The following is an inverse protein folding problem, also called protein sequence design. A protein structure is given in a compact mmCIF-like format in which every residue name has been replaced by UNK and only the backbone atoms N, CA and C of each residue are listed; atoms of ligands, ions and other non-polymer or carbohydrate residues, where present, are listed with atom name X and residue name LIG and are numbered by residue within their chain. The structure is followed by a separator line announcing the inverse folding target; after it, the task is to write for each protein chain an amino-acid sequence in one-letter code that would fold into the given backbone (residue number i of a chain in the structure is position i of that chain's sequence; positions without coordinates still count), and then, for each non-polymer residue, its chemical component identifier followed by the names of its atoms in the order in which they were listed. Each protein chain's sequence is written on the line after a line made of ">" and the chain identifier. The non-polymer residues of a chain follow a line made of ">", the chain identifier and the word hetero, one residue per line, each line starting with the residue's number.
data_IF_330464872417
#
_entry.id   IF_330464872417
#
_cell.length_a   1.000
_cell.length_b   1.000
_cell.length_c   1.000
_cell.angle_alpha   90.00
_cell.angle_beta   90.00
_cell.angle_gamma   90.00
#
_symmetry.space_group_name_H-M   'P 1'
#
loop_
_entity.id
_entity.type
_entity.pdbx_description
1 polymer ?
#
# COMPACT_ATOMS: atom_id res chain seq x y z
N UNK A 1 -2.83 2.11 -17.26
CA UNK A 1 -2.96 0.57 -16.27
C UNK A 1 -2.16 0.90 -14.88
N UNK A 2 -3.09 0.28 -13.86
CA UNK A 2 -2.36 0.52 -12.90
C UNK A 2 -1.14 -0.23 -12.22
N UNK A 3 0.49 0.32 -11.44
CA UNK A 3 0.51 -0.76 -11.16
C UNK A 3 0.52 -1.22 -9.91
N UNK A 4 0.38 -2.32 -9.55
CA UNK A 4 -0.23 -2.70 -7.96
C UNK A 4 0.69 -3.33 -7.15
N UNK A 5 0.58 -2.29 -6.12
CA UNK A 5 1.64 -2.71 -4.58
C UNK A 5 1.37 -3.61 -3.33
N UNK A 6 1.40 -4.92 -3.58
CA UNK A 6 0.72 -5.77 -2.08
C UNK A 6 2.06 -5.41 -1.11
N UNK A 7 1.16 -4.99 -0.23
CA UNK A 7 2.39 -5.27 1.43
C UNK A 7 1.42 -5.86 2.18
N UNK A 8 2.62 -6.79 2.34
CA UNK A 8 1.59 -7.96 3.32
C UNK A 8 2.81 -8.36 4.51
N UNK A 9 2.22 -8.54 5.74
CA UNK A 9 3.33 -8.37 7.04
C UNK A 9 2.04 -9.01 8.12
N UNK A 10 2.79 -10.47 8.40
CA UNK A 10 2.02 -11.49 9.07
C UNK A 10 0.76 -12.23 8.62
N UNK A 11 -0.06 -11.88 7.54
CA UNK A 11 -0.57 -12.24 6.52
C UNK A 11 -0.27 -11.91 5.38
N UNK A 12 -0.64 -13.70 4.52
CA UNK A 12 -0.40 -13.78 3.14
C UNK A 12 -2.13 -13.03 2.48
N UNK A 13 -1.50 -12.07 1.58
CA UNK A 13 -3.01 -11.87 0.90
C UNK A 13 -2.46 -11.50 -0.80
N UNK A 14 -1.48 -11.92 -0.97
CA UNK A 14 -1.08 -11.91 -2.86
C UNK A 14 -1.65 -12.26 -3.46
N UNK A 15 -2.20 -13.69 -2.70
CA UNK A 15 -3.13 -15.03 -3.44
C UNK A 15 -4.51 -14.37 -3.73
N UNK A 16 -4.77 -13.70 -2.87
CA UNK A 16 -6.33 -12.74 -3.25
C UNK A 16 -6.56 -11.59 -4.20
N UNK A 17 -5.21 -11.05 -4.04
CA UNK A 17 -4.85 -9.70 -4.88
C UNK A 17 -5.18 -10.40 -6.77
N UNK A 18 -4.13 -11.47 -6.85
CA UNK A 18 -3.90 -12.15 -7.81
C UNK A 18 -5.22 -12.29 -8.43
N UNK A 19 -6.36 -12.97 -7.47
CA UNK A 19 -7.23 -13.48 -8.44
C UNK A 19 -8.28 -12.91 -8.78
N UNK A 20 -8.24 -11.18 -7.81
CA UNK A 20 -9.23 -10.30 -8.16
C UNK A 20 -8.99 -9.38 -8.78
N UNK A 21 -7.46 -8.63 -9.04
CA UNK A 21 -6.77 -7.74 -9.70
C UNK A 21 -5.75 -8.17 -10.97
N UNK A 22 -5.43 -9.11 -10.52
CA UNK A 22 -4.02 -9.74 -11.47
C UNK A 22 -3.11 -9.40 -10.70
N UNK A 23 -1.62 -9.41 -11.87
CA UNK A 23 -0.61 -9.76 -11.54
C UNK A 23 -0.09 -8.48 -10.36
N UNK A 24 0.69 -8.27 -9.44
CA UNK A 24 1.21 -7.20 -8.56
C UNK A 24 2.47 -6.63 -9.41
N UNK A 25 2.57 -5.14 -9.45
CA UNK A 25 3.96 -4.90 -9.91
C UNK A 25 4.94 -5.68 -9.37
N UNK A 26 5.01 -5.56 -7.42
CA UNK A 26 5.69 -5.59 -6.55
C UNK A 26 5.17 -6.01 -5.07
N UNK A 27 5.65 -6.75 -4.64
CA UNK A 27 5.21 -7.39 -3.16
C UNK A 27 6.52 -7.53 -2.58
N UNK A 28 5.89 -6.66 -1.15
CA UNK A 28 6.69 -6.78 0.11
C UNK A 28 6.06 -7.83 0.94
N UNK A 29 6.57 -8.50 1.05
CA UNK A 29 5.97 -10.37 1.93
C UNK A 29 7.13 -10.35 3.50
N UNK A 30 6.09 -10.31 4.72
CA UNK A 30 7.02 -10.88 5.79
C UNK A 30 5.96 -11.45 6.44
N UNK A 31 5.44 -12.67 5.48
CA UNK A 31 4.75 -13.40 6.11
C UNK A 31 4.21 -14.13 7.87
N UNK A 32 5.15 -13.24 8.68
CA UNK A 32 5.10 -13.46 9.99
C UNK A 32 4.97 -12.50 10.89
N UNK A 33 4.83 -12.96 12.19
CA UNK A 33 4.45 -11.77 13.34
C UNK A 33 6.38 -10.61 13.07
N UNK A 34 6.01 -9.72 12.69
CA UNK A 34 7.63 -8.57 13.16
C UNK A 34 7.16 -8.40 14.02
N UNK A 35 8.59 -7.85 14.69
CA UNK A 35 8.97 -6.98 15.48
C UNK A 35 8.93 -5.57 15.27
N UNK A 36 8.78 -4.34 16.30
CA UNK A 36 9.02 -2.81 15.63
C UNK A 36 10.38 -2.71 15.21
N UNK A 37 11.38 -3.36 15.91
CA UNK A 37 12.70 -2.69 15.79
C UNK A 37 13.09 -3.36 14.27
N UNK A 38 12.27 -4.41 13.21
CA UNK A 38 12.24 -4.59 12.02
C UNK A 38 11.49 -3.03 11.24
N UNK A 39 10.89 -2.30 11.75
CA UNK A 39 9.79 -1.62 10.84
C UNK A 39 10.40 -0.60 10.08
N UNK A 40 11.30 -0.06 10.27
CA UNK A 40 12.30 0.79 9.63
C UNK A 40 13.03 0.49 8.27
N UNK A 41 13.59 -1.35 8.69
CA UNK A 41 13.63 -1.37 7.27
C UNK A 41 12.61 -1.81 6.34
N UNK A 42 11.80 -2.63 6.96
CA UNK A 42 10.51 -2.77 5.96
C UNK A 42 9.81 -1.47 5.72
N UNK A 43 9.46 -0.49 6.05
CA UNK A 43 9.13 0.81 5.77
C UNK A 43 10.12 1.60 4.45
N UNK A 44 11.34 0.99 4.21
CA UNK A 44 12.58 1.78 3.67
C UNK A 44 11.97 0.94 2.62
N UNK A 45 11.84 -0.41 2.43
CA UNK A 45 11.63 -1.42 0.98
C UNK A 45 10.28 -0.99 0.73
N UNK A 46 9.48 -1.14 1.17
CA UNK A 46 8.26 -0.09 0.73
C UNK A 46 8.17 0.35 0.14
N UNK A 47 9.08 1.69 0.34
CA UNK A 47 8.92 3.34 0.17
C UNK A 47 9.42 3.52 -1.28
N UNK A 48 10.68 2.24 -1.57
CA UNK A 48 11.33 2.14 -2.26
C UNK A 48 10.69 1.80 -3.74
N UNK A 49 10.00 1.00 -3.45
CA UNK A 49 8.97 0.25 -4.52
C UNK A 49 7.96 1.02 -4.68
N UNK A 50 7.75 1.30 -3.83
CA UNK A 50 6.16 2.45 -4.37
C UNK A 50 7.16 3.88 -5.17
N UNK A 51 7.78 4.21 -4.39
CA UNK A 51 8.52 5.45 -5.43
C UNK A 51 9.00 4.91 -6.45
N UNK A 52 9.40 3.30 -6.53
CA UNK A 52 10.17 3.08 -8.63
C UNK A 52 8.80 2.67 -9.09
N UNK A 53 7.18 2.58 -8.33
CA UNK A 53 6.42 2.04 -9.18
C UNK A 53 5.73 3.75 -9.95
N UNK A 54 5.80 4.66 -9.47
CA UNK A 54 5.63 5.59 -9.46
C UNK A 54 6.21 6.82 -10.36
N UNK A 55 7.48 5.90 -10.96
CA UNK A 55 8.59 6.82 -11.22
C UNK A 55 8.23 7.70 -13.59
N UNK A 56 6.97 6.68 -13.38
CA UNK A 56 6.61 7.06 -14.84
C UNK A 56 5.18 7.76 -15.12
N UNK A 57 4.77 8.29 -13.92
CA UNK A 57 3.67 8.72 -13.53
C UNK A 57 2.34 7.93 -14.06
N UNK A 58 2.84 6.58 -13.32
CA UNK A 58 1.40 5.29 -13.67
C UNK A 58 0.76 5.55 -12.07
N UNK A 59 -0.66 5.43 -12.27
CA UNK A 59 -1.59 5.00 -11.14
C UNK A 59 -0.69 4.21 -10.16
N UNK A 60 -1.08 4.28 -8.99
CA UNK A 60 -0.45 3.13 -8.81
C UNK A 60 -1.18 2.79 -7.04
N UNK A 61 -1.67 1.63 -7.13
CA UNK A 61 -2.66 0.82 -5.96
C UNK A 61 -1.82 0.42 -5.47
N UNK A 62 -2.23 0.48 -3.94
CA UNK A 62 -1.26 -0.41 -2.82
C UNK A 62 -2.63 -1.03 -2.31
N UNK A 63 -2.42 -2.44 -2.14
CA UNK A 63 -2.99 -2.78 -1.18
C UNK A 63 -2.12 -3.69 0.34
N UNK A 64 -2.99 -3.39 1.81
CA UNK A 64 -1.91 -3.68 2.55
C UNK A 64 -2.66 -4.23 3.59
N UNK A 65 -1.97 -5.39 4.17
CA UNK A 65 -1.87 -6.34 5.48
C UNK A 65 -1.13 -6.07 6.46
N UNK A 66 -0.73 -5.73 7.69
CA UNK A 66 0.20 -5.47 8.57
C UNK A 66 -0.26 -4.44 10.15
N UNK A 67 0.96 -4.36 10.52
CA UNK A 67 0.05 -3.51 11.64
C UNK A 67 -0.05 -2.58 11.26
N UNK A 68 -1.05 -1.96 12.21
CA UNK A 68 -1.44 -0.42 12.15
C UNK A 68 -0.54 0.49 12.30
N UNK A 69 0.69 0.47 12.98
CA UNK A 69 1.68 1.85 13.20
C UNK A 69 2.10 2.06 12.59
N UNK A 70 3.03 0.80 11.78
CA UNK A 70 3.77 0.64 10.54
C UNK A 70 2.77 0.96 9.42
N UNK A 71 1.62 0.60 8.85
CA UNK A 71 0.80 1.10 7.98
C UNK A 71 0.92 2.86 7.88
N UNK A 72 0.55 3.03 9.18
CA UNK A 72 0.33 4.73 9.31
C UNK A 72 1.62 5.68 9.16
N UNK A 73 2.79 4.65 9.59
CA UNK A 73 4.01 4.96 9.04
C UNK A 73 4.55 5.42 7.75
N UNK A 74 3.96 4.19 7.19
CA UNK A 74 3.97 4.84 5.65
C UNK A 74 3.27 5.44 4.91
N UNK A 75 2.38 5.72 5.85
CA UNK A 75 1.55 7.12 4.54
C UNK A 75 2.02 8.62 5.56
N UNK A 76 2.59 8.17 6.06
CA UNK A 76 3.34 9.50 6.69
C UNK A 76 4.78 9.99 6.19
N UNK A 77 5.38 8.59 5.23
CA UNK A 77 6.19 9.29 4.69
C UNK A 77 6.45 9.24 2.56
N UNK A 78 4.79 8.88 2.71
CA UNK A 78 4.18 8.83 1.46
C UNK A 78 3.56 10.53 1.15
N UNK A 79 2.96 10.77 2.28
CA UNK A 79 2.64 12.27 1.97
C UNK A 79 1.82 12.01 1.64
N UNK A 80 0.77 13.14 1.53
CA UNK A 80 -0.33 14.01 0.34
C UNK A 80 -0.27 13.98 -0.35
N UNK A 81 1.19 14.49 -1.06
CA UNK A 81 1.36 14.80 -2.42
C UNK A 81 1.63 14.49 -3.79
N UNK A 82 1.37 13.06 -3.34
CA UNK A 82 0.97 12.03 -4.53
C UNK A 82 -0.13 11.03 -5.32
N UNK A 83 0.07 12.24 -5.43
CA UNK A 83 -2.02 11.98 -6.49
C UNK A 83 -1.75 10.86 -7.46
N UNK A 84 -1.03 10.21 -7.65
CA UNK A 84 -1.46 9.23 -8.58
C UNK A 84 -1.20 7.47 -7.67
N UNK A 85 -1.30 7.74 -6.08
CA UNK A 85 -1.35 7.03 -5.40
C UNK A 85 -2.74 6.92 -5.19
N UNK A 86 -3.32 5.69 -4.62
CA UNK A 86 -4.89 4.94 -4.58
C UNK A 86 -4.55 3.68 -3.60
N UNK A 87 -5.42 3.30 -2.43
CA UNK A 87 -5.02 2.73 -1.48
C UNK A 87 -6.56 1.94 -2.17
N UNK A 88 -6.50 0.18 -2.12
CA UNK A 88 -7.76 -0.17 -1.98
C UNK A 88 -7.82 -1.07 -0.85
N UNK A 89 -9.20 -1.54 -0.64
CA UNK A 89 -9.77 -1.56 0.88
C UNK A 89 -10.25 -3.38 0.31
N UNK A 90 -10.37 -4.35 0.68
CA UNK A 90 -11.19 -5.59 0.51
C UNK A 90 -12.07 -5.13 1.51
N UNK A 91 -14.06 -5.40 0.67
CA UNK A 91 -14.75 -4.74 1.52
C UNK A 91 -15.64 -6.08 0.24
N UNK A 92 -16.76 -6.50 1.27
CA UNK A 92 -18.16 -7.48 0.87
C UNK A 92 -17.59 -8.19 -0.60
N UNK A 93 -16.24 -8.64 -0.81
CA UNK A 93 -16.37 -9.93 -1.97
C UNK A 93 -15.29 -8.91 -2.94
N UNK A 94 -14.94 -7.97 -2.49
CA UNK A 94 -14.21 -7.39 -4.12
C UNK A 94 -13.07 -6.07 -3.10
N UNK A 95 -12.30 -5.38 -4.16
CA UNK A 95 -11.43 -4.32 -3.65
C UNK A 95 -12.01 -2.76 -4.32
N UNK A 96 -12.06 -2.45 -3.53
CA UNK A 96 -12.71 -1.00 -3.66
C UNK A 96 -11.17 0.25 -3.16
N UNK A 97 -11.44 0.95 -4.42
CA UNK A 97 -10.25 2.29 -4.41
C UNK A 97 -11.20 3.50 -2.80
N UNK A 98 -10.24 3.35 -1.97
CA UNK A 98 -10.73 4.12 -0.93
C UNK A 98 -10.38 5.52 -1.29
N UNK A 99 -11.78 5.96 -0.90
CA UNK A 99 -12.05 7.87 -1.70
C UNK A 99 -10.61 8.54 -1.20
N UNK A 100 -9.94 9.36 -2.27
CA UNK A 100 -9.15 10.51 -1.55
C UNK A 100 -9.63 11.49 -0.66
N UNK A 101 -8.75 11.84 0.25
CA UNK A 101 -9.42 13.04 1.24
C UNK A 101 -8.10 14.38 0.94
N UNK A 102 -8.46 15.66 0.71
CA UNK A 102 -7.73 16.67 0.39
C UNK A 102 -7.60 17.57 2.27
N UNK A 103 -6.97 17.77 2.27
CA UNK A 103 -6.65 19.15 3.65
C UNK A 103 -7.84 19.74 3.58
N UNK A 104 -8.10 20.17 2.49
CA UNK A 104 -9.27 21.27 2.01
C UNK A 104 -10.55 20.62 2.89
N UNK A 105 -10.72 19.92 2.61
CA UNK A 105 -12.06 18.58 3.12
C UNK A 105 -12.06 18.38 4.67
N UNK A 106 -11.50 18.92 4.98
CA UNK A 106 -10.92 18.43 6.40
C UNK A 106 -10.66 20.03 7.71
N UNK A 107 -10.79 20.90 6.77
CA UNK A 107 -10.15 21.86 7.54
C UNK A 107 -11.86 22.71 7.55
N UNK A 108 -12.45 22.89 7.41
CA UNK A 108 -13.65 23.43 7.46
C UNK A 108 -14.34 23.83 8.87
#
# INVERSE_FOLDING_TARGET
>A
MAKIIVIEIGKSIVGAVIRHLGKPYAVVSYPREVHMSEFKKILKEAYEKITDACSNNDEVWIILSGPLALVFQLGQLIGLDNKNIKVLQYYNGEYHIVPDVSKDELVK
#
